data_IF_759253364792
#
_entry.id   IF_759253364792
#
_cell.length_a   1.000
_cell.length_b   1.000
_cell.length_c   1.000
_cell.angle_alpha   90.00
_cell.angle_beta   90.00
_cell.angle_gamma   90.00
#
_symmetry.space_group_name_H-M   'P 1'
#
loop_
_entity.id
_entity.type
_entity.pdbx_description
1 polymer ?
#
# COMPACT_ATOMS: atom_id res chain seq x y z
N UNK A 1 -0.43 -7.99 -6.17
CA UNK A 1 -0.33 -6.82 -5.03
C UNK A 1 -0.72 -7.80 -4.03
N UNK A 2 -0.20 -7.37 -2.92
CA UNK A 2 -0.33 -8.34 -1.45
C UNK A 2 -1.09 -7.09 -0.29
N UNK A 3 -2.07 -7.57 0.11
CA UNK A 3 -2.88 -7.74 1.37
C UNK A 3 -2.92 -8.57 2.43
N UNK A 4 -2.68 -7.67 3.75
CA UNK A 4 -2.79 -8.35 5.19
C UNK A 4 -4.05 -8.18 5.99
N UNK A 5 -4.39 -8.67 6.20
CA UNK A 5 -6.34 -8.28 7.15
C UNK A 5 -5.55 -9.73 8.57
N UNK A 6 -5.76 -9.27 9.65
CA UNK A 6 -5.44 -9.58 10.63
C UNK A 6 -4.88 -10.66 10.36
N UNK A 7 -3.22 -10.43 10.44
CA UNK A 7 -2.55 -11.29 10.25
C UNK A 7 -2.22 -12.31 9.49
N UNK A 8 -3.49 -12.41 8.42
CA UNK A 8 -3.76 -13.24 6.97
C UNK A 8 -3.27 -12.84 5.73
N UNK A 9 -2.42 -12.98 5.04
CA UNK A 9 -1.84 -12.42 4.06
C UNK A 9 -2.41 -12.88 2.64
N UNK A 10 -2.48 -12.05 1.83
CA UNK A 10 -3.26 -12.67 0.72
C UNK A 10 -2.86 -11.64 -0.43
N UNK A 11 -3.50 -12.87 -1.55
CA UNK A 11 -2.71 -11.65 -2.92
C UNK A 11 -3.62 -11.49 -3.90
N UNK A 12 -3.51 -10.07 -4.43
CA UNK A 12 -4.75 -9.74 -5.03
C UNK A 12 -4.07 -9.12 -6.02
N UNK A 13 -4.89 -9.63 -7.52
CA UNK A 13 -4.32 -9.29 -8.53
C UNK A 13 -2.86 -10.35 -9.16
N UNK A 14 -2.85 -10.33 -10.59
CA UNK A 14 -1.20 -11.05 -10.82
C UNK A 14 -0.09 -10.41 -10.90
N UNK A 15 1.02 -11.12 -10.63
CA UNK A 15 2.35 -10.37 -10.60
C UNK A 15 2.39 -9.41 -11.96
N UNK A 16 3.25 -8.45 -12.52
CA UNK A 16 3.48 -8.01 -13.47
C UNK A 16 5.28 -7.39 -13.72
N UNK A 17 5.17 -7.09 -14.63
CA UNK A 17 6.67 -6.88 -15.28
C UNK A 17 6.95 -5.16 -14.76
N UNK A 18 8.10 -5.50 -13.67
CA UNK A 18 8.73 -3.51 -13.88
C UNK A 18 9.87 -3.34 -14.61
N UNK A 19 9.55 -2.11 -15.66
CA UNK A 19 10.48 -1.21 -16.16
C UNK A 19 11.90 -1.17 -15.47
N UNK A 20 12.77 -1.35 -16.41
CA UNK A 20 14.02 -1.12 -16.49
C UNK A 20 14.20 0.42 -16.13
N UNK A 21 15.13 0.76 -14.79
CA UNK A 21 15.49 1.67 -14.84
C UNK A 21 14.58 2.15 -13.06
N UNK A 22 14.59 4.03 -13.32
CA UNK A 22 13.56 4.71 -12.46
C UNK A 22 12.49 4.09 -12.72
N UNK A 23 11.55 4.12 -11.27
CA UNK A 23 9.36 3.83 -11.84
C UNK A 23 8.88 5.07 -11.27
N UNK A 24 7.87 5.53 -11.11
CA UNK A 24 6.94 5.94 -10.60
C UNK A 24 5.80 4.88 -10.27
N UNK A 25 5.28 5.33 -8.58
CA UNK A 25 4.17 4.70 -7.95
C UNK A 25 3.16 5.45 -7.81
N UNK A 26 2.16 5.57 -7.89
CA UNK A 26 0.79 6.12 -7.38
C UNK A 26 -0.27 5.48 -6.93
N UNK A 27 -0.78 6.05 -5.79
CA UNK A 27 -1.92 5.00 -5.30
C UNK A 27 -3.16 5.96 -5.11
N UNK A 28 -4.35 5.52 -5.60
CA UNK A 28 -5.45 6.73 -5.65
C UNK A 28 -6.05 5.50 -4.89
N UNK A 29 -6.91 6.55 -3.82
CA UNK A 29 -7.37 6.60 -3.07
C UNK A 29 -9.26 7.17 -2.96
N UNK A 30 -10.29 6.11 -2.92
CA UNK A 30 -11.62 6.38 -2.99
C UNK A 30 -12.53 5.65 -2.31
N UNK A 31 -12.92 6.51 -1.07
CA UNK A 31 -13.45 5.48 -0.05
C UNK A 31 -12.88 4.73 0.64
N UNK A 32 -13.48 3.31 0.31
CA UNK A 32 -12.85 1.80 0.78
C UNK A 32 -12.35 1.61 -0.31
N UNK A 33 -11.89 2.07 -0.78
CA UNK A 33 -11.29 1.42 -2.34
C UNK A 33 -9.88 2.45 -2.48
N UNK A 34 -8.89 1.33 -2.58
CA UNK A 34 -7.18 1.32 -3.17
C UNK A 34 -6.74 0.94 -4.25
N UNK A 35 -6.61 1.55 -5.06
CA UNK A 35 -6.19 1.40 -6.31
C UNK A 35 -4.75 1.52 -6.88
N UNK A 36 -3.79 0.99 -7.28
CA UNK A 36 -2.46 1.20 -7.32
C UNK A 36 -2.03 1.33 -8.83
N UNK A 37 -0.84 2.10 -9.20
CA UNK A 37 -0.41 2.22 -10.73
C UNK A 37 0.74 2.65 -10.89
N UNK A 38 1.27 1.85 -11.91
CA UNK A 38 2.84 2.11 -11.91
C UNK A 38 3.41 2.37 -13.24
N UNK A 39 4.85 3.19 -13.78
CA UNK A 39 5.51 3.20 -14.80
C UNK A 39 6.63 3.50 -14.69
N UNK A 40 7.20 3.57 -16.12
CA UNK A 40 8.30 4.39 -16.03
C UNK A 40 8.36 5.86 -15.47
N UNK A 41 9.45 6.47 -15.06
CA UNK A 41 10.04 7.63 -14.52
C UNK A 41 9.81 8.67 -15.72
N UNK A 42 10.23 7.64 -16.96
CA UNK A 42 9.97 8.65 -18.02
C UNK A 42 8.83 9.31 -18.25
N UNK A 43 8.59 10.39 -18.79
CA UNK A 43 7.16 10.97 -19.02
C UNK A 43 6.41 10.21 -19.65
N UNK A 44 5.32 9.34 -19.34
CA UNK A 44 3.96 8.58 -20.43
C UNK A 44 3.13 8.13 -19.09
N UNK A 45 1.81 7.37 -19.49
CA UNK A 45 0.90 7.27 -18.78
C UNK A 45 1.16 5.86 -17.75
N UNK A 46 0.46 6.04 -16.62
CA UNK A 46 0.82 5.26 -15.83
C UNK A 46 -0.45 3.98 -15.67
N UNK A 47 0.12 2.65 -15.98
CA UNK A 47 -0.71 1.49 -15.74
C UNK A 47 -0.94 0.93 -14.52
N UNK A 48 -2.15 0.94 -14.39
CA UNK A 48 -3.27 0.81 -13.47
C UNK A 48 -3.30 -0.94 -12.84
N UNK A 49 -3.31 -1.05 -11.84
CA UNK A 49 -3.49 -2.99 -11.28
C UNK A 49 -4.68 -2.93 -11.79
N UNK A 50 -4.88 -3.84 -12.28
CA UNK A 50 -6.60 -4.36 -12.45
C UNK A 50 -7.39 -4.22 -11.33
N UNK A 51 -6.93 -4.30 -9.94
CA UNK A 51 -7.17 -5.25 -8.69
C UNK A 51 -7.23 -3.86 -8.13
N UNK A 52 -8.16 -3.64 -6.72
CA UNK A 52 -8.31 -3.11 -5.83
C UNK A 52 -8.18 -3.56 -4.47
N UNK A 53 -7.55 -2.87 -3.28
CA UNK A 53 -7.66 -3.34 -1.89
C UNK A 53 -8.46 -2.49 -1.51
N UNK A 54 -9.56 -3.30 -0.30
CA UNK A 54 -9.97 -2.96 0.97
C UNK A 54 -9.27 -1.58 1.57
N UNK A 55 -9.50 -0.51 2.00
CA UNK A 55 -9.18 0.60 2.40
C UNK A 55 -9.64 0.40 4.27
N UNK A 56 -10.59 0.18 4.01
CA UNK A 56 -11.77 -0.18 5.13
C UNK A 56 -10.51 -1.09 6.45
N UNK A 57 -9.93 -1.66 5.77
CA UNK A 57 -8.99 -2.60 6.82
C UNK A 57 -8.22 -2.18 7.33
N UNK A 58 -7.68 -0.61 7.50
CA UNK A 58 -6.31 0.73 7.57
C UNK A 58 -7.47 1.18 8.52
N UNK A 59 -8.39 1.29 8.64
CA UNK A 59 -9.37 2.28 10.12
C UNK A 59 -9.02 1.68 11.62
N UNK A 60 -9.50 2.79 12.41
CA UNK A 60 -9.02 2.45 13.83
C UNK A 60 -10.24 1.57 14.03
N UNK A 61 -11.51 1.55 13.52
CA UNK A 61 -12.44 0.78 13.78
C UNK A 61 -12.16 -0.87 13.27
N UNK A 62 -11.57 -1.15 12.32
CA UNK A 62 -10.89 -2.48 12.19
C UNK A 62 -9.52 -2.88 13.05
N UNK A 63 -9.15 -1.85 13.36
CA UNK A 63 -7.74 -2.31 13.86
C UNK A 63 -8.13 -2.60 15.53
N UNK A 64 -9.23 -1.69 15.75
CA UNK A 64 -10.02 -2.48 17.41
C UNK A 64 -10.25 -4.17 17.29
N UNK A 65 -9.81 -4.63 18.35
CA UNK A 65 -10.34 -6.04 19.11
C UNK A 65 -11.37 -6.15 20.53
N UNK A 66 -12.29 -6.86 20.06
CA UNK A 66 -13.05 -7.34 21.15
C UNK A 66 -12.91 -8.97 21.44
N UNK A 67 -13.61 -8.87 22.86
CA UNK A 67 -13.23 -10.31 23.00
C UNK A 67 -14.39 -10.50 24.22
N UNK A 68 -15.29 -11.33 24.03
CA UNK A 68 -16.34 -11.64 24.87
C UNK A 68 -17.35 -9.89 25.15
N UNK A 69 -17.23 -9.28 24.17
CA UNK A 69 -17.98 -7.63 24.27
C UNK A 69 -16.88 -6.96 25.35
N UNK A 70 -15.63 -7.33 25.59
CA UNK A 70 -14.99 -6.59 25.81
C UNK A 70 -13.72 -5.92 25.34
N UNK A 71 -13.35 -4.75 24.63
CA UNK A 71 -12.25 -4.10 24.10
C UNK A 71 -11.00 -4.59 24.47
N UNK A 72 -10.28 -5.43 23.60
CA UNK A 72 -8.85 -5.87 24.34
C UNK A 72 -7.82 -4.62 23.54
N UNK A 73 -8.11 -4.06 22.30
CA UNK A 73 -7.35 -3.17 21.99
C UNK A 73 -8.05 -2.50 21.11
N UNK A 74 -7.47 -1.21 21.12
CA UNK A 74 -7.93 0.08 20.04
C UNK A 74 -7.26 0.66 19.23
N UNK A 75 -7.88 1.09 18.22
CA UNK A 75 -7.42 1.75 17.34
C UNK A 75 -7.33 3.28 17.38
N UNK A 76 -5.58 4.02 17.09
CA UNK A 76 -6.08 5.65 17.66
C UNK A 76 -4.80 6.20 16.68
N UNK A 77 -4.87 5.74 15.74
CA UNK A 77 -3.73 6.18 14.71
C UNK A 77 -4.16 6.82 13.46
N UNK A 78 -5.06 5.82 12.50
CA UNK A 78 -5.39 5.86 11.31
C UNK A 78 -4.60 5.67 10.26
N UNK A 79 -4.65 5.90 9.46
CA UNK A 79 -3.85 5.22 8.08
C UNK A 79 -2.92 5.81 7.58
N UNK A 80 -2.25 5.61 6.90
CA UNK A 80 -0.78 6.21 6.85
C UNK A 80 -0.61 6.31 4.95
N UNK A 81 0.48 7.20 4.88
CA UNK A 81 0.79 6.77 3.37
C UNK A 81 2.59 7.07 3.39
N UNK A 82 2.97 6.21 2.74
CA UNK A 82 4.54 5.89 2.91
C UNK A 82 5.28 5.00 1.80
N UNK A 83 6.51 5.32 1.70
CA UNK A 83 7.36 4.63 1.02
C UNK A 83 8.37 4.19 1.99
N UNK A 84 8.83 2.92 2.05
CA UNK A 84 9.74 1.70 2.83
C UNK A 84 10.48 0.88 1.73
N UNK A 85 11.45 0.40 2.26
CA UNK A 85 13.01 -0.39 2.06
C UNK A 85 12.99 -1.00 3.06
N UNK A 86 12.73 -2.01 2.76
CA UNK A 86 13.31 -3.61 3.31
C UNK A 86 14.18 -4.56 2.93
N UNK A 87 16.09 -4.35 3.35
CA UNK A 87 16.33 -5.72 2.99
C UNK A 87 16.43 -6.74 3.99
N UNK A 88 15.82 -7.66 3.99
CA UNK A 88 15.86 -8.71 4.73
C UNK A 88 17.16 -9.76 4.48
N UNK A 89 18.25 -9.43 3.97
CA UNK A 89 19.73 -9.50 3.86
C UNK A 89 19.97 -8.78 5.04
N UNK A 90 21.95 -8.93 4.63
CA UNK A 90 22.57 -8.42 5.41
C UNK A 90 23.17 -7.10 4.10
N UNK A 91 22.81 -7.08 3.33
CA UNK A 91 23.21 -6.39 1.77
C UNK A 91 23.22 -5.18 1.90
N UNK A 92 22.20 -4.61 2.80
CA UNK A 92 22.41 -2.97 2.87
C UNK A 92 21.72 -2.39 1.86
N UNK A 93 20.73 -2.92 1.19
CA UNK A 93 20.46 -2.22 0.09
C UNK A 93 19.57 -0.81 0.36
N UNK A 94 19.65 -0.26 -0.93
CA UNK A 94 18.75 1.13 -0.66
C UNK A 94 17.62 1.37 -1.89
N UNK A 95 17.11 2.50 -1.21
CA UNK A 95 16.11 3.07 -2.43
C UNK A 95 16.32 4.73 -2.35
N UNK A 96 16.42 5.01 -3.54
CA UNK A 96 16.35 6.65 -3.78
C UNK A 96 15.00 6.93 -3.89
N UNK A 97 14.55 7.87 -3.37
CA UNK A 97 13.44 8.27 -4.04
C UNK A 97 13.42 10.09 -4.38
N UNK A 98 13.27 9.97 -5.65
CA UNK A 98 13.49 11.38 -6.10
C UNK A 98 12.58 12.49 -5.63
N UNK A 99 11.22 12.19 -5.55
CA UNK A 99 10.08 13.10 -5.16
C UNK A 99 8.64 11.82 -4.91
N UNK A 100 8.45 12.23 -3.61
CA UNK A 100 6.87 11.78 -3.14
C UNK A 100 5.87 13.42 -2.87
N UNK A 101 4.54 13.06 -3.57
CA UNK A 101 3.49 14.04 -3.93
C UNK A 101 2.21 13.29 -3.46
N UNK A 102 1.40 14.25 -2.51
CA UNK A 102 0.35 13.93 -2.27
C UNK A 102 -0.92 15.08 -2.78
N UNK A 103 -1.87 14.77 -3.18
CA UNK A 103 -2.97 15.67 -3.67
C UNK A 103 -4.23 15.03 -3.04
N UNK A 104 -5.23 15.64 -2.20
CA UNK A 104 -6.54 15.73 -1.92
C UNK A 104 -7.30 15.77 -3.01
N UNK A 105 -8.81 15.45 -3.36
CA UNK A 105 -9.19 15.73 -4.50
C UNK A 105 -10.78 16.41 -3.54
#
# INVERSE_FOLDING_TARGET
>A
MLSCDRGRLSRVGGLVAIPDGPIRLRLDVDGDRLGFAFGSAAEGPLTAWSSFLDAGILSDDHAAEERDGVPQLWGFTGAFLGLWAQDLTEGRAFVDVDSATYRER
#
